data_IF_690537930811
#
_entry.id   IF_690537930811
#
_cell.length_a   1.000
_cell.length_b   1.000
_cell.length_c   1.000
_cell.angle_alpha   90.00
_cell.angle_beta   90.00
_cell.angle_gamma   90.00
#
_symmetry.space_group_name_H-M   'P 1'
#
loop_
_entity.id
_entity.type
_entity.pdbx_description
1 polymer ?
#
# COMPACT_ATOMS: atom_id res chain seq x y z
N UNK A 1 1.79 20.61 -9.54
CA UNK A 1 2.59 19.48 -9.10
C UNK A 1 3.47 18.88 -10.30
N UNK A 2 4.81 18.36 -9.84
CA UNK A 2 5.41 18.42 -10.94
C UNK A 2 5.38 16.56 -11.00
N UNK A 3 5.78 16.51 -12.25
CA UNK A 3 6.01 14.92 -12.44
C UNK A 3 6.51 14.25 -11.65
N UNK A 4 7.88 14.72 -11.42
CA UNK A 4 8.79 14.22 -10.83
C UNK A 4 8.10 13.87 -9.11
N UNK A 5 6.67 14.70 -8.46
CA UNK A 5 6.70 14.87 -7.35
C UNK A 5 5.65 13.95 -7.41
N UNK A 6 4.55 13.66 -8.42
CA UNK A 6 3.57 12.68 -8.73
C UNK A 6 4.78 10.86 -8.43
N UNK A 7 5.20 11.21 -9.60
CA UNK A 7 5.63 9.53 -9.79
C UNK A 7 6.00 9.19 -8.12
N UNK A 8 6.95 10.04 -7.61
CA UNK A 8 7.56 9.54 -6.11
C UNK A 8 6.45 9.50 -5.01
N UNK A 9 5.24 10.25 -5.14
CA UNK A 9 4.49 9.94 -4.49
C UNK A 9 3.45 8.56 -4.93
N UNK A 10 2.95 8.33 -5.78
CA UNK A 10 2.82 7.03 -6.73
C UNK A 10 3.27 5.84 -5.86
N UNK A 11 4.63 6.01 -6.18
CA UNK A 11 5.86 4.93 -5.91
C UNK A 11 5.03 4.88 -4.03
N UNK A 12 5.25 5.58 -3.28
CA UNK A 12 5.17 5.23 -1.94
C UNK A 12 3.66 4.82 -1.74
N UNK A 13 2.68 5.16 -2.33
CA UNK A 13 1.51 4.84 -2.45
C UNK A 13 1.98 2.91 -2.71
N UNK A 14 2.33 2.77 -4.16
CA UNK A 14 2.81 1.29 -4.17
C UNK A 14 3.38 0.71 -3.46
N UNK A 15 4.49 0.89 -2.71
CA UNK A 15 5.04 0.47 -1.65
C UNK A 15 4.03 -0.06 -0.40
N UNK A 16 3.67 1.23 0.00
CA UNK A 16 2.34 1.07 1.16
C UNK A 16 1.64 -0.37 0.92
N UNK A 17 0.87 0.17 -0.34
CA UNK A 17 -0.20 -1.46 -0.69
C UNK A 17 0.46 -2.64 -0.86
N UNK A 18 1.98 -2.91 -1.06
CA UNK A 18 2.40 -3.76 -1.14
C UNK A 18 2.61 -4.42 0.37
N UNK A 19 2.95 -3.68 1.17
CA UNK A 19 3.19 -4.12 2.92
C UNK A 19 1.93 -4.46 2.99
N UNK A 20 0.75 -3.93 2.85
CA UNK A 20 -0.76 -4.68 3.32
C UNK A 20 -1.40 -5.53 2.44
N UNK A 21 -0.79 -6.09 1.13
CA UNK A 21 -1.24 -6.93 0.55
C UNK A 21 -0.58 -7.76 1.01
N UNK A 22 0.93 -7.94 0.96
CA UNK A 22 1.56 -9.19 1.10
C UNK A 22 1.35 -10.26 2.00
N UNK A 23 0.82 -9.83 3.29
CA UNK A 23 0.25 -10.71 4.38
C UNK A 23 -0.98 -11.51 4.10
N UNK A 24 -1.73 -11.26 2.95
CA UNK A 24 -2.94 -11.41 2.55
C UNK A 24 -2.34 -12.90 1.95
N UNK A 25 -3.41 -13.76 1.89
CA UNK A 25 -3.35 -15.22 1.24
C UNK A 25 -1.79 -15.76 1.11
N UNK A 26 -0.79 -15.71 2.51
CA UNK A 26 -0.03 -16.44 2.80
C UNK A 26 -0.42 -17.43 3.63
N UNK A 27 -0.02 -18.94 3.28
CA UNK A 27 -0.71 -20.14 3.74
C UNK A 27 0.69 -20.69 4.12
N UNK A 28 0.59 -21.13 5.42
CA UNK A 28 2.16 -21.92 6.16
C UNK A 28 2.14 -23.49 5.55
N UNK A 29 2.84 -24.14 5.44
CA UNK A 29 3.22 -25.67 5.24
C UNK A 29 2.25 -26.49 6.63
N UNK A 30 2.49 -26.04 8.04
CA UNK A 30 1.89 -26.68 8.85
C UNK A 30 0.58 -26.29 9.02
N UNK A 31 0.13 -25.41 8.29
CA UNK A 31 -1.66 -25.39 8.05
C UNK A 31 -2.02 -26.02 7.09
N UNK A 32 -1.38 -26.84 6.01
CA UNK A 32 -1.99 -27.23 5.10
C UNK A 32 -1.28 -28.95 4.62
N UNK A 33 -0.75 -29.03 6.40
CA UNK A 33 -0.28 -30.75 5.80
C UNK A 33 0.29 -30.87 4.91
N UNK A 34 0.91 -30.34 4.04
CA UNK A 34 1.97 -30.57 2.92
C UNK A 34 2.94 -30.98 3.57
N UNK A 35 4.06 -32.11 3.45
CA UNK A 35 5.13 -32.41 3.47
C UNK A 35 5.87 -31.34 2.73
N UNK A 36 6.89 -30.63 3.57
CA UNK A 36 7.78 -30.07 3.35
C UNK A 36 8.85 -30.91 3.06
N UNK A 37 9.35 -29.93 1.02
CA UNK A 37 10.72 -30.77 0.26
C UNK A 37 11.99 -30.77 1.33
N UNK A 38 12.33 -31.62 1.23
CA UNK A 38 14.27 -31.67 2.09
C UNK A 38 14.90 -30.30 1.29
N UNK A 39 15.34 -28.93 2.58
CA UNK A 39 15.47 -27.94 1.89
C UNK A 39 15.30 -26.57 1.97
N UNK A 40 13.61 -27.00 2.00
CA UNK A 40 13.01 -26.06 2.09
C UNK A 40 12.68 -25.26 3.20
N UNK A 41 12.75 -23.81 3.54
CA UNK A 41 12.78 -23.14 4.73
C UNK A 41 11.01 -22.95 5.45
N UNK A 42 10.98 -23.20 6.35
CA UNK A 42 10.06 -23.62 7.63
C UNK A 42 8.87 -22.36 7.31
N UNK A 43 9.26 -20.86 6.82
CA UNK A 43 8.63 -19.98 6.89
C UNK A 43 8.30 -19.61 4.93
N UNK A 44 8.33 -20.71 4.31
CA UNK A 44 8.32 -20.76 2.66
C UNK A 44 6.46 -21.04 2.44
N UNK A 45 6.03 -19.70 1.77
CA UNK A 45 4.77 -20.18 1.78
C UNK A 45 4.62 -21.07 0.66
N UNK A 46 3.64 -21.90 0.77
CA UNK A 46 3.10 -23.35 0.19
C UNK A 46 2.53 -22.82 -1.09
N UNK A 47 1.96 -21.82 -1.40
CA UNK A 47 1.32 -21.00 -2.51
C UNK A 47 2.10 -19.65 -2.48
N UNK A 48 2.48 -19.45 -3.17
CA UNK A 48 3.13 -17.88 -3.45
C UNK A 48 2.65 -17.73 -4.87
N UNK A 49 1.51 -16.52 -5.02
CA UNK A 49 0.80 -16.55 -6.11
C UNK A 49 1.32 -14.78 -6.77
N UNK A 50 2.68 -14.76 -6.92
CA UNK A 50 3.10 -12.93 -7.16
C UNK A 50 2.11 -12.30 -8.40
N UNK A 51 2.02 -13.12 -9.23
CA UNK A 51 0.54 -12.30 -10.00
C UNK A 51 -0.58 -11.33 -9.81
N UNK A 52 -0.79 -12.33 -8.69
CA UNK A 52 -2.10 -11.89 -7.98
C UNK A 52 -1.74 -11.08 -6.90
N UNK A 53 -0.81 -10.90 -6.05
CA UNK A 53 0.31 -9.86 -5.18
C UNK A 53 0.45 -8.35 -6.02
N UNK A 54 0.58 -8.57 -7.09
CA UNK A 54 1.07 -7.86 -7.99
C UNK A 54 -0.06 -6.87 -8.44
N UNK A 55 -0.99 -7.41 -8.86
CA UNK A 55 -2.58 -7.26 -9.67
C UNK A 55 -3.07 -5.99 -8.44
N UNK A 56 -3.63 -6.87 -7.54
CA UNK A 56 -3.80 -6.21 -5.70
C UNK A 56 -3.28 -5.12 -5.51
N UNK A 57 -2.02 -4.94 -4.84
CA UNK A 57 -1.08 -4.05 -4.49
C UNK A 57 -0.95 -2.85 -5.98
N UNK A 58 -1.18 -3.24 -6.94
CA UNK A 58 -1.55 -1.93 -7.70
C UNK A 58 -2.72 -1.18 -7.85
N UNK A 59 -3.72 -2.72 -7.89
CA UNK A 59 -5.33 -1.98 -7.78
C UNK A 59 -5.10 -0.93 -6.59
N UNK A 60 -4.67 -1.59 -5.52
CA UNK A 60 -5.00 -0.55 -4.12
C UNK A 60 -4.67 0.48 -4.35
N UNK A 61 -2.94 0.71 -4.77
CA UNK A 61 -2.01 1.58 -5.00
C UNK A 61 -2.72 3.03 -6.06
N UNK A 62 -2.79 2.18 -6.63
CA UNK A 62 -3.89 3.31 -8.02
C UNK A 62 -5.21 4.07 -7.33
N UNK A 63 -5.95 3.16 -6.77
CA UNK A 63 -7.30 4.00 -6.05
C UNK A 63 -6.82 4.95 -5.06
N UNK A 64 -6.04 4.21 -4.12
CA UNK A 64 -5.66 5.36 -3.03
C UNK A 64 -4.69 6.61 -3.63
N UNK A 65 -4.29 6.66 -4.96
CA UNK A 65 -3.59 7.92 -5.50
C UNK A 65 -4.44 8.54 -6.28
N UNK A 66 -5.65 7.92 -6.75
CA UNK A 66 -6.41 8.63 -7.60
C UNK A 66 -7.36 9.69 -6.96
N UNK A 67 -8.00 9.18 -5.66
CA UNK A 67 -8.47 9.70 -4.51
C UNK A 67 -7.66 10.66 -4.35
N UNK A 68 -6.41 10.62 -3.51
CA UNK A 68 -5.27 12.26 -3.13
C UNK A 68 -5.19 12.85 -4.06
N UNK A 69 -4.88 12.53 -5.38
CA UNK A 69 -5.25 13.45 -6.91
C UNK A 69 -6.16 13.99 -7.13
N UNK A 70 -7.12 13.60 -6.63
CA UNK A 70 -8.63 14.17 -6.97
C UNK A 70 -8.93 15.28 -5.97
N UNK A 71 -8.33 14.65 -4.66
CA UNK A 71 -8.49 15.72 -3.43
C UNK A 71 -7.34 16.95 -3.75
N UNK A 72 -6.82 17.02 -4.59
CA UNK A 72 -5.36 17.81 -4.47
C UNK A 72 -5.95 18.43 -5.71
N UNK A 73 -7.08 18.01 -6.70
CA UNK A 73 -7.69 18.79 -7.63
C UNK A 73 -8.52 19.68 -7.37
N UNK A 74 -9.19 19.33 -6.40
CA UNK A 74 -11.04 19.55 -6.65
C UNK A 74 -10.93 20.23 -4.66
N UNK A 75 -9.80 19.90 -4.23
CA UNK A 75 -9.56 20.97 -2.72
C UNK A 75 -11.05 19.52 -1.57
N UNK A 76 -11.34 19.07 -1.73
CA UNK A 76 -12.73 18.75 -0.94
C UNK A 76 -12.02 18.40 0.55
N UNK A 77 -10.91 18.14 0.52
CA UNK A 77 -10.10 18.30 2.59
C UNK A 77 -9.01 18.77 2.31
N UNK A 78 -8.88 19.91 2.96
CA UNK A 78 -7.66 20.96 3.56
C UNK A 78 -6.82 20.81 4.43
N UNK A 79 -5.79 21.19 4.62
CA UNK A 79 -5.00 21.08 5.50
C UNK A 79 -5.76 21.93 6.95
N UNK A 80 -6.51 23.01 6.80
CA UNK A 80 -7.63 23.51 7.74
C UNK A 80 -8.58 22.24 8.42
N UNK A 81 -9.13 21.32 7.62
CA UNK A 81 -10.32 20.53 7.87
C UNK A 81 -9.33 19.52 8.93
N UNK A 82 -8.29 19.66 9.01
CA UNK A 82 -7.61 18.80 10.12
C UNK A 82 -6.55 19.04 10.92
N UNK A 83 -6.27 20.78 11.28
CA UNK A 83 -5.83 21.33 11.82
C UNK A 83 -6.34 21.68 13.48
N UNK A 84 -6.60 20.35 13.97
CA UNK A 84 -7.03 20.60 15.60
C UNK A 84 -6.23 21.45 16.71
N UNK A 85 -5.06 22.04 16.21
CA UNK A 85 -4.21 22.25 17.15
C UNK A 85 -4.00 24.03 16.78
N UNK A 86 -4.47 24.66 15.54
CA UNK A 86 -4.43 25.57 15.34
C UNK A 86 -3.35 26.13 15.06
N UNK A 87 -2.47 25.28 14.35
CA UNK A 87 -0.96 25.61 14.00
C UNK A 87 -0.48 26.56 13.26
N UNK A 88 -1.70 26.71 12.27
CA UNK A 88 -1.88 27.48 10.80
C UNK A 88 -1.96 29.12 11.19
N UNK A 89 -2.66 28.99 12.30
CA UNK A 89 -2.84 30.56 12.86
C UNK A 89 -1.92 30.83 14.12
N UNK A 90 -1.32 30.21 14.46
CA UNK A 90 0.10 30.75 15.42
C UNK A 90 1.06 31.41 13.88
N UNK A 91 1.42 30.78 12.79
CA UNK A 91 2.62 31.48 11.81
C UNK A 91 2.53 32.61 11.18
N UNK A 92 1.36 33.19 11.52
CA UNK A 92 0.89 34.78 10.60
C UNK A 92 0.70 35.21 11.94
#
# INVERSE_FOLDING_TARGET
MEITSIAAIYILFWVTAAFIILPIGIRNHYETKTNMIEGQADGAPVNFRPLRVLLLTTLLATTGFILFYLNYLYGWITVDDIDFFGSRDRLN
#
